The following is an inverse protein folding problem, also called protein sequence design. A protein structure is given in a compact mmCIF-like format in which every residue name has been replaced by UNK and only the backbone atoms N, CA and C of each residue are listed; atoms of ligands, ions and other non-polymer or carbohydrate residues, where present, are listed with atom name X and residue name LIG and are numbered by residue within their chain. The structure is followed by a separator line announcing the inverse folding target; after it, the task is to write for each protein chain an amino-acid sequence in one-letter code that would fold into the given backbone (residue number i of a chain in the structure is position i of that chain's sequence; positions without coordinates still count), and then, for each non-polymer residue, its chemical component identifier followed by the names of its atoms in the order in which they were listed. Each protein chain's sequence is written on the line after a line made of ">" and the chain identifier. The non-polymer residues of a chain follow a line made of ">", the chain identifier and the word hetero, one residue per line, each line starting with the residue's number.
data_IF_404494032666
#
_entry.id   IF_404494032666
#
_cell.length_a   1.000
_cell.length_b   1.000
_cell.length_c   1.000
_cell.angle_alpha   90.00
_cell.angle_beta   90.00
_cell.angle_gamma   90.00
#
_symmetry.space_group_name_H-M   'P 1'
#
loop_
_entity.id
_entity.type
_entity.pdbx_description
1 polymer ?
#
# COMPACT_ATOMS: atom_id res chain seq x y z
N UNK A 1 12.36 1.22 -21.29
CA UNK A 1 12.36 0.72 -19.73
C UNK A 1 10.65 0.03 -20.44
N UNK A 2 9.80 -0.96 -20.39
CA UNK A 2 9.33 -1.28 -21.23
C UNK A 2 7.79 -1.07 -20.35
N UNK A 3 6.79 -0.72 -20.43
CA UNK A 3 5.45 -0.53 -19.99
C UNK A 3 5.18 -1.87 -20.19
N UNK A 4 5.34 -2.37 -19.04
CA UNK A 4 4.41 -4.18 -18.70
C UNK A 4 3.53 -4.73 -19.89
N UNK A 5 3.40 -4.70 -20.88
CA UNK A 5 2.24 -5.16 -21.93
C UNK A 5 0.90 -5.34 -20.82
N UNK A 6 0.07 -4.86 -20.57
CA UNK A 6 -1.26 -4.89 -19.87
C UNK A 6 -1.57 -6.85 -20.23
N UNK A 7 -1.43 -7.32 -18.76
CA UNK A 7 -1.59 -8.87 -19.07
C UNK A 7 -2.91 -9.13 -19.34
N UNK A 8 -3.00 -9.82 -20.48
CA UNK A 8 -3.35 -10.02 -22.13
C UNK A 8 -5.16 -11.19 -21.94
N UNK A 9 -4.53 -11.20 -19.94
CA UNK A 9 -6.24 -11.65 -19.73
C UNK A 9 -6.03 -11.25 -18.25
N UNK A 10 -6.84 -10.70 -17.70
CA UNK A 10 -7.68 -10.57 -16.49
C UNK A 10 -9.13 -11.06 -16.02
N UNK A 11 -9.31 -11.38 -14.87
CA UNK A 11 -10.04 -11.91 -14.13
C UNK A 11 -11.17 -10.27 -13.40
N UNK A 12 -12.61 -10.43 -13.91
CA UNK A 12 -13.73 -9.39 -13.85
C UNK A 12 -13.60 -8.97 -12.10
N UNK A 13 -13.90 -10.25 -11.52
CA UNK A 13 -14.05 -10.50 -10.39
C UNK A 13 -13.19 -10.33 -9.10
N UNK A 14 -12.12 -10.80 -9.85
CA UNK A 14 -10.47 -10.17 -9.09
C UNK A 14 -10.60 -8.64 -8.83
N UNK A 15 -10.80 -8.03 -10.43
CA UNK A 15 -10.61 -6.55 -10.43
C UNK A 15 -11.75 -5.84 -9.41
N UNK A 16 -13.01 -6.28 -9.45
CA UNK A 16 -13.81 -5.96 -8.66
C UNK A 16 -13.86 -6.13 -7.05
N UNK A 17 -13.30 -7.60 -6.65
CA UNK A 17 -12.65 -7.50 -5.01
C UNK A 17 -11.95 -6.90 -4.60
N UNK A 18 -10.75 -6.65 -5.53
CA UNK A 18 -10.08 -5.81 -4.73
C UNK A 18 -9.98 -4.17 -5.06
N UNK A 19 -11.01 -3.74 -5.71
CA UNK A 19 -11.92 -2.07 -6.14
C UNK A 19 -12.72 -2.44 -4.67
N UNK A 20 -12.93 -3.43 -4.15
CA UNK A 20 -14.06 -3.16 -2.92
C UNK A 20 -12.97 -2.84 -1.15
N UNK A 21 -11.72 -3.97 -1.78
CA UNK A 21 -10.69 -3.71 -0.89
C UNK A 21 -10.29 -2.08 -0.69
N UNK A 22 -10.42 -1.38 -1.72
CA UNK A 22 -9.43 -0.32 -2.23
C UNK A 22 -10.04 0.27 -1.67
N UNK A 23 -11.78 0.67 -1.84
CA UNK A 23 -12.37 1.24 -1.48
C UNK A 23 -12.93 1.23 0.16
N UNK A 24 -12.38 0.35 0.95
CA UNK A 24 -12.67 0.00 2.48
C UNK A 24 -11.40 0.82 3.24
N UNK A 25 -10.30 0.61 2.43
CA UNK A 25 -9.09 1.33 3.19
C UNK A 25 -8.98 2.87 2.44
N UNK A 26 -9.57 3.05 1.70
CA UNK A 26 -9.54 5.10 1.84
C UNK A 26 -10.80 5.56 2.77
N UNK A 27 -11.69 4.84 2.60
CA UNK A 27 -12.88 5.24 3.69
C UNK A 27 -12.91 4.74 5.11
N UNK A 28 -11.76 4.10 5.24
CA UNK A 28 -12.02 3.71 6.99
C UNK A 28 -12.67 2.61 7.63
N UNK A 29 -13.68 2.20 6.32
CA UNK A 29 -15.11 0.71 6.41
C UNK A 29 -16.15 1.77 5.93
N UNK A 30 -16.94 0.65 5.66
CA UNK A 30 -18.00 1.23 4.92
C UNK A 30 -19.52 -0.38 4.82
N UNK A 31 -21.07 0.45 4.88
CA UNK A 31 -21.68 -0.58 4.47
C UNK A 31 -22.10 -0.89 2.99
N UNK A 32 -22.77 -2.18 2.83
CA UNK A 32 -23.03 -2.76 1.42
C UNK A 32 -23.38 -1.60 0.65
N UNK A 33 -24.41 -0.66 0.74
CA UNK A 33 -25.49 0.04 0.17
C UNK A 33 -24.25 1.42 -0.24
N UNK A 34 -23.73 2.03 0.51
CA UNK A 34 -22.44 2.93 0.15
C UNK A 34 -20.99 2.38 -0.55
N UNK A 35 -20.80 1.09 -0.65
CA UNK A 35 -20.25 0.22 -1.80
C UNK A 35 -20.45 0.34 -2.86
N UNK A 36 -21.88 0.00 -2.95
CA UNK A 36 -22.61 -0.52 -3.87
C UNK A 36 -22.69 0.87 -5.15
N UNK A 37 -23.28 2.24 -4.20
CA UNK A 37 -23.32 3.36 -4.72
C UNK A 37 -22.38 3.76 -5.47
N UNK A 38 -21.14 4.19 -4.53
CA UNK A 38 -20.07 4.24 -5.34
C UNK A 38 -19.06 3.67 -6.42
N UNK A 39 -19.18 1.87 -6.35
CA UNK A 39 -18.63 1.33 -7.11
C UNK A 39 -19.55 1.20 -8.50
N UNK A 40 -20.85 1.33 -8.29
CA UNK A 40 -21.79 1.31 -9.43
C UNK A 40 -22.48 -0.24 -9.87
N UNK A 41 -22.40 -0.41 -8.52
CA UNK A 41 -22.91 -2.25 -8.27
C UNK A 41 -23.98 -2.53 -7.88
N UNK A 42 -24.68 -4.10 -7.67
CA UNK A 42 -26.02 -4.27 -7.42
C UNK A 42 -25.28 -4.33 -5.81
N UNK A 43 -26.23 -4.42 -4.77
CA UNK A 43 -25.56 -4.60 -3.74
C UNK A 43 -25.77 -6.41 -3.21
N UNK A 44 -26.20 -7.09 -3.81
CA UNK A 44 -26.24 -8.50 -4.21
C UNK A 44 -24.76 -8.56 -4.50
N UNK A 45 -24.13 -8.10 -5.36
CA UNK A 45 -22.75 -8.67 -5.40
C UNK A 45 -22.56 -7.84 -4.95
N UNK A 46 -21.88 -7.06 -4.32
CA UNK A 46 -21.15 -6.27 -3.06
C UNK A 46 -21.14 -7.36 -2.09
N UNK A 47 -22.26 -7.53 -1.54
CA UNK A 47 -22.50 -8.78 -0.01
C UNK A 47 -22.15 -9.98 -0.64
N UNK A 48 -22.19 -10.54 -1.69
CA UNK A 48 -21.51 -12.02 -2.36
C UNK A 48 -19.90 -11.72 -2.34
N UNK A 49 -19.12 -10.40 -2.59
CA UNK A 49 -18.00 -10.10 -2.30
C UNK A 49 -17.24 -10.22 -1.19
N UNK A 50 -18.16 -9.21 -0.05
CA UNK A 50 -18.32 -8.99 1.11
C UNK A 50 -18.30 -10.33 1.93
N UNK A 51 -19.16 -10.89 1.82
CA UNK A 51 -19.10 -12.26 2.36
C UNK A 51 -17.80 -13.45 1.83
N UNK A 52 -17.41 -13.69 0.80
CA UNK A 52 -16.63 -14.36 0.21
C UNK A 52 -15.48 -13.28 1.15
N UNK A 53 -14.92 -12.41 1.19
CA UNK A 53 -13.44 -11.23 1.88
C UNK A 53 -13.78 -11.66 3.84
N UNK A 54 -15.29 -11.69 4.41
CA UNK A 54 -15.34 -12.36 5.46
C UNK A 54 -14.67 -13.78 5.96
N UNK A 55 -15.52 -14.38 5.38
CA UNK A 55 -15.19 -16.28 5.20
C UNK A 55 -13.37 -16.31 4.98
N UNK A 56 -13.02 -15.55 4.12
CA UNK A 56 -11.41 -16.05 4.03
C UNK A 56 -10.52 -14.32 4.59
N UNK A 57 -11.21 -13.90 5.82
CA UNK A 57 -11.01 -12.80 6.74
C UNK A 57 -9.96 -11.81 6.63
N UNK A 58 -10.05 -11.15 5.52
CA UNK A 58 -9.61 -10.01 4.96
C UNK A 58 -10.21 -8.71 5.04
N UNK A 59 -11.88 -9.27 5.65
CA UNK A 59 -12.68 -8.36 6.37
C UNK A 59 -13.08 -8.61 7.64
N UNK A 60 -13.26 -7.53 8.54
CA UNK A 60 -14.47 -7.63 9.86
C UNK A 60 -15.74 -7.01 9.76
N UNK A 61 -16.38 -7.36 10.17
CA UNK A 61 -17.73 -6.62 9.87
C UNK A 61 -18.13 -6.40 11.48
N UNK A 62 -18.47 -5.36 11.69
CA UNK A 62 -19.20 -4.48 12.64
C UNK A 62 -20.40 -3.76 12.55
N UNK A 63 -21.49 -4.41 13.01
CA UNK A 63 -22.89 -4.37 13.18
C UNK A 63 -22.88 -4.36 11.43
N UNK A 64 -23.46 -3.19 10.43
CA UNK A 64 -23.75 -3.14 9.22
C UNK A 64 -22.42 -2.23 8.66
N UNK A 65 -21.35 -2.42 9.11
CA UNK A 65 -20.10 -2.04 8.37
C UNK A 65 -19.22 -2.77 8.33
N UNK A 66 -18.19 -2.93 7.20
CA UNK A 66 -17.08 -3.78 6.78
C UNK A 66 -16.11 -2.97 7.00
N UNK A 67 -14.63 -3.45 7.81
CA UNK A 67 -13.33 -2.79 7.13
C UNK A 67 -12.32 -3.71 7.28
N UNK A 68 -11.36 -3.30 6.69
CA UNK A 68 -10.12 -4.04 6.82
C UNK A 68 -9.46 -4.98 7.50
N UNK A 69 -9.09 -6.03 7.63
CA UNK A 69 -8.59 -7.07 8.83
C UNK A 69 -7.49 -6.94 8.67
N UNK A 70 -6.95 -7.14 9.92
CA UNK A 70 -5.42 -6.97 10.44
C UNK A 70 -4.25 -8.34 9.65
N UNK A 71 -5.33 -9.11 8.50
CA UNK A 71 -4.52 -10.03 7.87
C UNK A 71 -3.48 -9.43 6.96
N UNK A 72 -3.95 -8.35 6.68
CA UNK A 72 -3.51 -7.50 5.49
C UNK A 72 -1.78 -7.23 5.91
N UNK A 73 -1.86 -6.48 7.31
CA UNK A 73 -0.40 -6.19 8.04
C UNK A 73 0.28 -7.41 7.88
N UNK A 74 -0.22 -8.97 8.32
CA UNK A 74 0.95 -9.72 8.07
C UNK A 74 1.58 -9.79 6.71
N UNK A 75 0.43 -9.96 5.76
CA UNK A 75 0.84 -10.21 4.37
C UNK A 75 2.15 -8.87 3.46
N UNK A 76 1.91 -7.82 4.47
CA UNK A 76 2.62 -6.63 3.92
C UNK A 76 3.82 -6.45 4.56
N UNK A 77 3.73 -7.12 5.82
CA UNK A 77 5.36 -7.27 6.87
C UNK A 77 5.76 -8.19 6.32
N UNK A 78 5.53 -9.48 5.87
CA UNK A 78 6.28 -10.61 4.59
C UNK A 78 6.94 -10.36 4.02
N UNK A 79 5.81 -9.42 2.90
CA UNK A 79 6.55 -8.95 1.62
C UNK A 79 7.36 -8.16 1.45
N UNK A 80 7.00 -7.18 3.00
CA UNK A 80 8.84 -6.15 2.87
C UNK A 80 10.04 -6.96 3.14
N UNK A 81 9.76 -7.90 4.43
CA UNK A 81 10.73 -8.59 4.87
C UNK A 81 11.69 -9.67 3.89
N UNK A 82 10.32 -10.04 2.71
CA UNK A 82 11.43 -11.19 1.94
C UNK A 82 12.61 -9.67 1.07
N UNK A 83 12.09 -9.05 1.37
CA UNK A 83 12.97 -8.19 0.16
C UNK A 83 14.49 -8.43 1.31
N UNK A 84 15.59 -8.42 0.33
CA UNK A 84 17.55 -8.22 0.99
C UNK A 84 17.49 -7.32 1.64
N UNK A 85 16.64 -5.94 0.66
CA UNK A 85 17.09 -4.35 1.12
C UNK A 85 16.66 -4.35 3.06
N UNK A 86 15.61 -5.17 3.14
CA UNK A 86 14.53 -4.40 4.65
C UNK A 86 15.64 -4.97 5.63
N UNK A 87 16.49 -6.23 5.65
CA UNK A 87 17.27 -6.42 6.25
C UNK A 87 18.34 -5.53 6.57
N UNK A 88 19.05 -5.02 5.48
CA UNK A 88 20.31 -4.57 5.14
C UNK A 88 20.06 -2.97 5.74
N UNK A 89 19.18 -2.56 5.45
CA UNK A 89 18.82 -0.97 5.49
C UNK A 89 18.17 -0.28 7.07
N UNK A 90 18.09 -1.34 8.05
CA UNK A 90 17.54 -1.52 9.27
C UNK A 90 18.61 -0.74 10.07
N UNK A 91 20.16 -1.35 9.92
CA UNK A 91 21.54 -0.54 10.80
C UNK A 91 21.26 0.67 10.21
N UNK A 92 21.39 1.35 9.11
CA UNK A 92 21.47 2.45 7.88
C UNK A 92 20.68 3.16 8.21
N UNK A 93 19.41 3.07 8.41
CA UNK A 93 18.64 4.14 8.60
C UNK A 93 18.45 4.49 9.66
N UNK A 94 18.55 3.69 11.13
CA UNK A 94 18.88 3.96 12.22
C UNK A 94 19.64 4.93 12.37
N UNK A 95 21.34 4.51 12.37
CA UNK A 95 22.51 5.25 12.21
C UNK A 95 21.94 6.80 11.82
N UNK A 96 21.53 6.80 10.51
CA UNK A 96 21.50 8.45 9.92
C UNK A 96 20.07 9.14 10.77
N UNK A 97 19.13 8.60 11.30
CA UNK A 97 18.28 9.08 11.86
C UNK A 97 18.57 9.94 13.66
N UNK A 98 19.65 8.88 13.83
CA UNK A 98 20.14 9.04 15.31
C UNK A 98 21.67 10.34 15.06
N UNK A 99 22.09 10.30 14.10
CA UNK A 99 23.31 11.34 13.40
C UNK A 99 22.73 12.74 13.16
N UNK A 100 21.74 12.58 12.45
CA UNK A 100 20.86 13.55 11.87
C UNK A 100 20.29 14.53 13.08
N UNK A 101 19.66 13.60 13.99
CA UNK A 101 18.38 13.59 14.75
C UNK A 101 16.88 14.04 14.02
N UNK A 102 17.28 13.63 12.52
CA UNK A 102 15.58 13.81 11.82
C UNK A 102 14.81 12.49 11.52
N UNK A 103 14.01 12.56 10.34
CA UNK A 103 13.48 11.47 10.06
C UNK A 103 14.21 11.17 8.57
N UNK A 104 14.50 10.07 9.03
CA UNK A 104 15.13 8.71 7.53
C UNK A 104 14.01 8.00 6.99
N UNK A 105 14.35 7.75 6.02
CA UNK A 105 13.01 6.84 5.29
C UNK A 105 14.05 6.36 3.98
N UNK A 106 13.41 4.61 4.31
CA UNK A 106 13.57 3.82 3.20
C UNK A 106 12.73 3.86 1.95
N UNK A 107 13.19 4.12 0.81
CA UNK A 107 11.79 4.17 -0.26
C UNK A 107 12.33 3.66 -1.84
N UNK A 108 11.53 2.28 -2.06
CA UNK A 108 12.15 2.00 -3.05
C UNK A 108 11.29 2.16 -4.70
N UNK A 109 11.10 1.48 -5.42
CA UNK A 109 10.86 2.05 -6.80
C UNK A 109 10.03 0.79 -6.65
N UNK A 110 9.11 0.30 -7.55
CA UNK A 110 8.01 -1.08 -7.69
C UNK A 110 6.65 -0.35 -8.49
N UNK A 111 6.72 -1.06 -9.63
CA UNK A 111 5.67 -0.39 -10.79
C UNK A 111 5.68 0.71 -11.38
N UNK A 112 6.54 1.44 -11.26
CA UNK A 112 6.93 3.03 -11.86
C UNK A 112 6.41 3.67 -10.42
N UNK A 113 6.24 2.94 -9.12
CA UNK A 113 5.87 4.12 -8.34
C UNK A 113 7.05 3.95 -6.97
N UNK A 114 6.95 4.82 -6.30
CA UNK A 114 7.74 5.00 -4.98
C UNK A 114 6.77 4.40 -3.38
N UNK A 115 7.36 3.70 -3.54
CA UNK A 115 7.14 2.99 -2.09
C UNK A 115 7.85 3.05 -0.34
N UNK A 116 7.43 3.55 0.42
CA UNK A 116 7.63 3.95 1.15
C UNK A 116 7.95 2.95 2.56
N UNK A 117 9.39 1.93 2.61
CA UNK A 117 9.58 0.63 3.29
C UNK A 117 9.46 1.09 4.61
N UNK A 118 10.23 1.95 4.88
CA UNK A 118 10.71 1.79 6.23
C UNK A 118 11.26 3.46 6.79
N UNK A 119 10.51 3.33 8.04
CA UNK A 119 11.16 5.16 8.86
C UNK A 119 12.02 4.69 10.34
N UNK A 120 12.59 5.51 9.82
CA UNK A 120 13.24 5.79 11.43
C UNK A 120 12.93 7.53 11.98
N UNK A 121 12.74 7.76 12.99
CA UNK A 121 12.88 8.75 13.82
C UNK A 121 13.88 9.22 15.05
N UNK A 122 14.49 10.55 14.30
CA UNK A 122 15.84 11.17 15.37
C UNK A 122 14.79 11.83 16.35
N UNK A 123 14.69 12.36 17.04
CA UNK A 123 14.91 13.68 18.73
C UNK A 123 14.15 14.45 17.94
N UNK A 124 14.63 15.37 16.83
CA UNK A 124 14.08 16.29 15.86
C UNK A 124 13.11 16.03 15.06
N UNK A 125 12.69 14.89 14.79
CA UNK A 125 11.81 14.15 13.63
C UNK A 125 10.51 15.08 13.50
N UNK A 126 10.10 15.89 12.47
CA UNK A 126 8.84 16.48 12.14
C UNK A 126 8.16 15.07 11.54
N UNK A 127 6.33 15.53 11.99
CA UNK A 127 5.78 14.42 10.86
C UNK A 127 5.48 15.10 9.29
N UNK A 128 5.57 13.98 8.40
CA UNK A 128 5.53 14.48 7.05
C UNK A 128 4.41 13.55 6.93
N UNK A 129 4.25 13.76 5.62
CA UNK A 129 2.95 12.69 4.82
C UNK A 129 3.38 11.52 4.39
N UNK A 130 4.45 11.07 4.84
CA UNK A 130 5.22 9.47 4.20
C UNK A 130 4.29 8.60 5.29
N UNK A 131 3.62 7.44 5.22
CA UNK A 131 3.73 6.46 5.90
C UNK A 131 4.18 4.58 5.38
N UNK A 132 4.59 3.82 6.21
CA UNK A 132 5.20 2.72 5.49
C UNK A 132 3.71 2.16 4.98
N UNK A 133 3.95 1.58 4.06
CA UNK A 133 3.34 0.92 2.86
C UNK A 133 2.91 1.82 1.69
N UNK A 134 2.92 3.23 1.93
CA UNK A 134 2.34 4.68 0.92
C UNK A 134 2.75 4.11 -0.59
N UNK A 135 1.99 4.22 -1.52
CA UNK A 135 2.77 4.49 -2.43
C UNK A 135 2.57 5.96 -3.16
N UNK A 136 3.46 6.06 -3.61
CA UNK A 136 3.53 7.78 -4.59
C UNK A 136 3.76 8.07 -5.93
N UNK A 137 3.95 8.76 -6.38
CA UNK A 137 4.77 9.42 -7.81
C UNK A 137 6.09 9.37 -7.65
N UNK A 138 7.01 9.00 -8.49
CA UNK A 138 8.55 9.48 -8.38
C UNK A 138 9.11 10.66 -8.40
N UNK A 139 8.24 11.66 -9.31
CA UNK A 139 8.79 12.88 -9.81
C UNK A 139 8.72 13.74 -8.80
N UNK A 140 7.65 13.41 -7.51
CA UNK A 140 7.15 14.21 -6.70
C UNK A 140 8.13 14.53 -5.62
N UNK A 141 8.61 13.16 -5.27
CA UNK A 141 9.74 13.46 -4.00
C UNK A 141 11.19 12.91 -4.84
N UNK A 142 11.66 13.68 -3.26
CA UNK A 142 13.45 13.65 -3.74
C UNK A 142 14.00 12.45 -3.77
N UNK A 143 13.64 11.73 -2.93
CA UNK A 143 14.41 9.98 -3.12
C UNK A 143 13.52 9.33 -4.51
N UNK A 144 12.48 9.87 -5.18
CA UNK A 144 12.08 9.33 -6.38
C UNK A 144 12.71 9.67 -7.30
N UNK A 145 13.23 11.18 -7.00
CA UNK A 145 13.80 11.77 -8.39
C UNK A 145 15.46 11.53 -8.41
N UNK A 146 15.74 10.91 -7.14
CA UNK A 146 17.27 10.37 -6.90
C UNK A 146 17.14 9.00 -7.76
N UNK A 147 16.09 8.46 -7.58
CA UNK A 147 15.76 6.77 -8.05
C UNK A 147 15.94 7.28 -9.46
N UNK A 148 15.12 8.00 -10.19
CA UNK A 148 14.91 8.14 -11.41
C UNK A 148 16.12 8.80 -12.24
N UNK A 149 17.10 9.21 -11.44
CA UNK A 149 18.54 9.62 -11.78
C UNK A 149 19.63 8.22 -12.10
N UNK A 150 19.34 7.42 -11.67
CA UNK A 150 19.41 6.69 -11.99
C UNK A 150 19.38 5.12 -12.73
N UNK A 151 18.05 5.15 -13.55
CA UNK A 151 17.12 4.58 -14.17
C UNK A 151 18.06 4.55 -15.23
N UNK A 152 17.70 3.53 -16.32
CA UNK A 152 18.25 3.84 -17.97
C UNK A 152 17.57 4.87 -18.69
N UNK A 153 18.20 5.54 -19.51
CA UNK A 153 17.37 6.43 -19.88
C UNK A 153 15.93 5.97 -21.05
N UNK A 154 14.50 6.50 -21.10
CA UNK A 154 14.17 5.49 -21.80
C UNK A 154 14.39 5.02 -23.32
#
# INVERSE_FOLDING_TARGET
>A
MGLDEPPKRTVKTAETIFGIVEFLLENGGSGVKEIAESREMAESTVHSHLATLQDQEYVVKDGTTYRLSLKFLDHGIRARDELPLSSAARPVIEALSKDTGEVAWIVVEEHGRAVYLMRNSGEKAVQTRGRVGRRTTMHDIATGKAILAHLPEP
#
